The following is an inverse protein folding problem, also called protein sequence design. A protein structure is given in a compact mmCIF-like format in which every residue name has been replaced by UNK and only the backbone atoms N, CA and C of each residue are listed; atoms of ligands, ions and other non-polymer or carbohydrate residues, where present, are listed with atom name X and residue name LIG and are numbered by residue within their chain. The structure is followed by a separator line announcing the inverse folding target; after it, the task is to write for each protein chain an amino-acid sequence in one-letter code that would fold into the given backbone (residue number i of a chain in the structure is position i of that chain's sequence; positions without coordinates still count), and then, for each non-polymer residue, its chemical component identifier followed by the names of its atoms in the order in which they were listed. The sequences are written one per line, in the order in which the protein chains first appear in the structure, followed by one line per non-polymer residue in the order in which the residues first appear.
data_IF_144237352150
#
_entry.id   IF_144237352150
#
_cell.length_a   1.000
_cell.length_b   1.000
_cell.length_c   1.000
_cell.angle_alpha   90.00
_cell.angle_beta   90.00
_cell.angle_gamma   90.00
#
_symmetry.space_group_name_H-M   'P 1'
#
loop_
_entity.id
_entity.type
_entity.pdbx_description
1 polymer ?
#
# COMPACT_ATOMS: atom_id res chain seq x y z
N UNK A 1 -13.40 5.61 -34.64
CA UNK A 1 -14.10 5.34 -33.86
C UNK A 1 -13.24 4.52 -32.65
N UNK A 2 -12.47 5.47 -31.69
CA UNK A 2 -12.40 4.94 -30.65
C UNK A 2 -13.43 6.07 -29.44
N UNK A 3 -13.78 4.86 -28.89
CA UNK A 3 -15.01 4.97 -28.16
C UNK A 3 -14.58 5.42 -27.06
N UNK A 4 -15.66 6.63 -26.37
CA UNK A 4 -15.16 7.17 -25.18
C UNK A 4 -14.57 6.39 -23.95
N UNK A 5 -13.44 7.17 -23.54
CA UNK A 5 -13.30 7.02 -21.84
C UNK A 5 -13.94 8.14 -21.72
N UNK A 6 -14.67 8.33 -20.74
CA UNK A 6 -15.76 9.50 -20.35
C UNK A 6 -14.60 10.34 -19.26
N UNK A 7 -14.50 11.26 -19.51
CA UNK A 7 -13.60 12.01 -18.66
C UNK A 7 -14.12 11.93 -16.74
N UNK A 8 -15.24 11.44 -16.53
CA UNK A 8 -15.55 10.47 -15.42
C UNK A 8 -14.28 9.21 -14.84
N UNK A 9 -13.73 8.48 -15.81
CA UNK A 9 -12.72 7.95 -15.39
C UNK A 9 -11.64 7.94 -14.97
N UNK A 10 -11.37 9.49 -15.38
CA UNK A 10 -10.23 9.94 -15.26
C UNK A 10 -9.98 10.69 -13.67
N UNK A 11 -10.94 10.60 -13.35
CA UNK A 11 -10.95 11.89 -11.68
C UNK A 11 -11.53 10.67 -11.09
N UNK A 12 -11.29 9.41 -10.53
CA UNK A 12 -11.72 8.57 -9.31
C UNK A 12 -10.78 8.00 -9.13
N UNK A 13 -9.73 8.14 -9.49
CA UNK A 13 -8.79 6.91 -9.43
C UNK A 13 -8.13 7.53 -7.94
N UNK A 14 -8.11 6.43 -7.17
CA UNK A 14 -7.83 6.60 -5.63
C UNK A 14 -6.33 5.59 -5.45
N UNK A 15 -5.56 5.93 -5.04
CA UNK A 15 -4.37 5.40 -4.53
C UNK A 15 -3.98 5.17 -3.08
N UNK A 16 -4.36 4.40 -2.81
CA UNK A 16 -3.36 3.80 -1.14
C UNK A 16 -1.76 3.57 -1.35
N UNK A 17 -1.20 4.77 -0.69
CA UNK A 17 0.20 4.69 -0.79
C UNK A 17 0.60 4.14 0.80
N UNK A 18 1.38 2.65 0.77
CA UNK A 18 1.52 2.06 2.13
C UNK A 18 3.25 2.27 1.74
N UNK A 19 3.69 2.97 3.61
CA UNK A 19 4.93 2.71 3.54
C UNK A 19 5.36 1.48 4.36
N UNK A 20 6.07 0.59 3.91
CA UNK A 20 6.24 -1.04 4.08
C UNK A 20 7.19 -1.01 5.42
N UNK A 21 7.98 0.05 5.74
CA UNK A 21 8.88 -0.33 6.69
C UNK A 21 8.10 -0.32 7.61
N UNK A 22 6.75 1.10 8.21
CA UNK A 22 6.39 1.41 8.82
C UNK A 22 5.18 0.28 9.14
N UNK A 23 4.90 -0.44 8.21
CA UNK A 23 3.83 -1.49 8.23
C UNK A 23 4.38 -2.72 9.25
N UNK A 24 5.46 -3.64 7.83
CA UNK A 24 5.80 -4.28 8.86
C UNK A 24 6.53 -4.54 10.08
N UNK A 25 6.89 -3.36 11.11
CA UNK A 25 7.08 -3.26 12.07
C UNK A 25 6.04 -2.59 12.84
N UNK A 26 4.98 -2.53 12.70
CA UNK A 26 3.67 -2.05 13.59
C UNK A 26 2.86 -3.39 13.24
N UNK A 27 2.66 -4.13 12.69
CA UNK A 27 1.22 -5.47 12.46
C UNK A 27 2.12 -6.53 13.21
N UNK A 28 1.09 -7.31 14.31
CA UNK A 28 2.32 -8.31 14.92
C UNK A 28 2.73 -9.67 14.26
N UNK A 29 1.39 -9.80 13.29
CA UNK A 29 2.12 -11.06 12.47
C UNK A 29 3.50 -11.11 11.90
N UNK A 30 3.86 -9.64 10.82
CA UNK A 30 5.05 -9.54 10.73
C UNK A 30 6.25 -9.01 11.55
N UNK A 31 5.98 -8.48 12.74
CA UNK A 31 6.29 -8.38 13.62
C UNK A 31 6.73 -9.73 14.37
N UNK A 32 6.00 -10.71 14.62
CA UNK A 32 6.52 -12.16 14.69
C UNK A 32 7.43 -12.72 13.83
N UNK A 33 7.38 -12.47 12.92
CA UNK A 33 8.08 -13.32 11.42
C UNK A 33 9.28 -12.94 11.82
N UNK A 34 9.72 -11.20 11.61
CA UNK A 34 10.63 -10.49 11.53
C UNK A 34 11.56 -10.96 13.05
N UNK A 35 10.85 -10.81 13.91
CA UNK A 35 11.48 -11.26 15.80
C UNK A 35 11.94 -12.75 15.43
N UNK A 36 11.28 -14.00 14.94
CA UNK A 36 12.19 -15.05 14.64
C UNK A 36 13.07 -15.24 13.97
N UNK A 37 12.92 -14.65 12.88
CA UNK A 37 14.02 -15.16 11.85
C UNK A 37 15.07 -14.27 11.29
N UNK A 38 15.16 -13.08 11.65
CA UNK A 38 16.50 -12.04 12.07
C UNK A 38 16.56 -11.41 10.66
N UNK A 39 17.52 -11.39 9.92
CA UNK A 39 17.66 -10.04 9.07
C UNK A 39 17.27 -10.73 8.14
N UNK A 40 17.14 -12.33 7.86
CA UNK A 40 16.73 -12.83 6.82
C UNK A 40 15.05 -12.61 6.51
N UNK A 41 14.17 -12.25 7.67
CA UNK A 41 12.61 -12.49 7.71
C UNK A 41 11.95 -11.20 7.06
N UNK A 42 12.78 -10.58 6.42
CA UNK A 42 12.23 -9.08 6.23
C UNK A 42 11.50 -9.42 4.80
N UNK A 43 12.27 -10.20 4.26
CA UNK A 43 11.34 -10.64 2.77
C UNK A 43 9.86 -11.78 2.91
N UNK A 44 9.49 -12.59 3.77
CA UNK A 44 8.79 -12.98 3.96
C UNK A 44 7.96 -12.26 4.74
N UNK A 45 7.96 -11.36 5.83
CA UNK A 45 7.07 -10.17 6.16
C UNK A 45 6.59 -9.04 5.09
N UNK A 46 7.29 -9.12 3.99
CA UNK A 46 7.00 -8.25 2.75
C UNK A 46 6.02 -8.87 2.17
N UNK A 47 6.16 -9.97 1.83
CA UNK A 47 5.41 -10.82 0.81
C UNK A 47 4.04 -10.95 1.91
N UNK A 48 4.06 -11.49 3.40
CA UNK A 48 2.79 -11.35 4.15
C UNK A 48 1.84 -10.09 4.00
N UNK A 49 2.67 -8.81 4.03
CA UNK A 49 1.69 -7.60 3.97
C UNK A 49 1.62 -7.20 2.52
N UNK A 50 2.10 -7.50 1.52
CA UNK A 50 1.59 -7.42 0.28
C UNK A 50 0.20 -8.70 0.26
N UNK A 51 0.15 -9.58 0.55
CA UNK A 51 -1.07 -10.73 0.16
C UNK A 51 -1.87 -9.81 0.85
N UNK A 52 -2.07 -9.51 2.77
CA UNK A 52 -2.87 -9.20 3.29
C UNK A 52 -3.48 -7.80 2.68
N UNK A 53 -2.84 -6.95 2.27
CA UNK A 53 -3.29 -5.73 1.49
C UNK A 53 -3.96 -6.27 0.09
N UNK A 54 -3.88 -7.13 -0.73
CA UNK A 54 -4.54 -7.84 -2.08
C UNK A 54 -6.30 -7.59 -1.04
N UNK A 55 -6.28 -8.15 0.31
CA UNK A 55 -7.95 -7.61 0.73
C UNK A 55 -8.90 -6.47 0.13
N UNK A 56 -7.82 -4.93 0.44
CA UNK A 56 -8.43 -3.82 -0.10
C UNK A 56 -8.16 -3.96 -1.85
N UNK A 57 -7.40 -4.62 -2.37
CA UNK A 57 -7.27 -4.41 -3.65
C UNK A 57 -8.28 -5.12 -4.68
N UNK A 58 -9.01 -5.66 -3.92
CA UNK A 58 -10.11 -6.89 -4.06
C UNK A 58 -11.13 -6.58 -4.17
N UNK A 59 -11.36 -6.21 -2.67
CA UNK A 59 -12.70 -5.52 -2.10
C UNK A 59 -13.30 -3.92 -2.73
N UNK A 60 -12.60 -3.14 -3.63
CA UNK A 60 -12.72 -1.74 -3.55
C UNK A 60 -11.63 -1.52 -5.18
N UNK A 61 -12.10 -0.09 -5.58
CA UNK A 61 -11.04 -0.25 -6.65
C UNK A 61 -10.07 1.04 -6.39
N UNK A 62 -9.46 0.68 -5.25
CA UNK A 62 -8.61 1.66 -4.51
C UNK A 62 -7.04 0.80 -5.09
N UNK A 63 -6.39 1.43 -6.09
CA UNK A 63 -4.95 0.92 -6.25
C UNK A 63 -4.05 1.15 -5.05
N UNK A 64 -3.82 -0.11 -4.68
CA UNK A 64 -2.62 0.12 -3.85
C UNK A 64 -0.76 -0.13 -4.51
N UNK A 65 0.09 0.63 -3.75
CA UNK A 65 1.40 0.41 -3.83
C UNK A 65 2.11 0.33 -2.67
N UNK A 66 3.15 0.05 -2.30
CA UNK A 66 3.57 -0.63 -1.28
C UNK A 66 5.23 0.18 -1.32
N UNK A 67 5.68 1.21 -0.86
CA UNK A 67 7.05 1.15 -1.05
C UNK A 67 7.83 0.88 0.36
N UNK A 68 8.60 0.03 0.02
CA UNK A 68 10.14 -0.13 0.64
C UNK A 68 11.19 0.02 0.72
N UNK A 69 11.98 0.47 1.13
CA UNK A 69 13.37 0.96 1.74
C UNK A 69 14.09 -0.12 0.73
N UNK A 70 15.32 -0.07 -0.76
CA UNK A 70 15.40 -0.68 -1.03
C UNK A 70 17.08 -0.85 -1.19
N UNK A 71 17.96 -1.95 -1.02
CA UNK A 71 19.30 -2.01 -0.97
C UNK A 71 20.11 -1.59 -2.57
N UNK A 72 20.04 -0.43 -3.18
CA UNK A 72 20.59 -0.61 -4.36
C UNK A 72 19.61 -0.72 -5.56
N UNK A 73 20.05 0.35 -6.41
CA UNK A 73 19.42 0.39 -7.92
C UNK A 73 17.54 0.67 -7.37
N UNK A 74 16.92 1.45 -8.56
CA UNK A 74 15.23 1.30 -8.29
C UNK A 74 14.90 0.36 -8.98
N UNK A 75 13.70 -0.33 -8.16
CA UNK A 75 13.24 -1.53 -9.26
C UNK A 75 11.36 -1.79 -8.55
N UNK A 76 10.77 -1.11 -9.72
CA UNK A 76 9.45 -1.57 -9.48
C UNK A 76 9.17 -3.04 -9.92
N UNK A 77 8.52 -3.98 -8.80
CA UNK A 77 7.88 -5.06 -8.79
C UNK A 77 6.72 -4.98 -8.85
N UNK A 78 5.79 -5.55 -9.99
CA UNK A 78 4.76 -5.55 -9.87
C UNK A 78 4.65 -7.04 -9.29
N UNK A 79 4.07 -7.72 -8.39
CA UNK A 79 3.50 -9.05 -7.95
C UNK A 79 2.91 -9.89 -8.93
N UNK A 80 3.07 -10.45 -9.67
CA UNK A 80 2.05 -11.02 -10.35
C UNK A 80 1.74 -12.63 -9.74
N UNK A 81 1.83 -12.59 -8.59
CA UNK A 81 0.77 -13.24 -7.62
C UNK A 81 -0.13 -13.15 -7.08
N UNK A 82 -0.11 -11.42 -7.07
CA UNK A 82 -1.17 -10.84 -6.31
C UNK A 82 -1.89 -9.75 -7.39
N UNK A 83 -2.81 -10.14 -7.96
CA UNK A 83 -3.55 -8.69 -9.05
C UNK A 83 -3.58 -7.47 -8.20
N UNK A 84 -3.05 -6.32 -8.89
CA UNK A 84 -3.93 -5.01 -8.46
C UNK A 84 -2.67 -4.34 -7.49
N UNK A 85 -1.84 -4.77 -6.52
CA UNK A 85 -1.00 -4.32 -5.89
C UNK A 85 0.80 -4.20 -6.94
N UNK A 86 0.90 -3.24 -6.75
CA UNK A 86 2.28 -2.36 -6.68
C UNK A 86 3.45 -2.15 -5.95
N UNK A 87 4.26 -2.97 -6.09
CA UNK A 87 5.49 -3.35 -5.21
C UNK A 87 6.90 -2.29 -5.71
N UNK A 88 7.08 -0.98 -4.92
CA UNK A 88 8.44 -0.35 -4.95
C UNK A 88 9.36 -0.08 -4.38
N UNK A 89 10.71 -0.35 -4.44
CA UNK A 89 11.67 -0.53 -3.45
C UNK A 89 12.19 1.31 -4.73
N UNK A 90 13.02 1.63 -3.36
CA UNK A 90 13.29 2.82 -3.36
C UNK A 90 14.70 2.49 -4.10
N UNK A 91 15.73 3.68 -4.22
CA UNK A 91 16.56 3.14 -4.98
C UNK A 91 17.74 4.30 -5.17
N UNK A 92 18.77 4.08 -4.79
CA UNK A 92 19.70 4.88 -4.43
C UNK A 92 20.23 5.76 -3.06
N UNK A 93 20.31 6.84 -3.42
CA UNK A 93 20.25 8.14 -2.07
C UNK A 93 19.01 8.05 -1.96
N UNK A 94 17.91 7.54 -2.22
CA UNK A 94 16.33 7.77 -1.65
C UNK A 94 15.81 6.91 -1.17
N UNK A 95 15.56 7.75 0.08
CA UNK A 95 14.65 6.27 0.72
C UNK A 95 12.78 6.28 0.60
N UNK A 96 12.36 5.65 1.02
CA UNK A 96 10.93 5.34 0.66
C UNK A 96 9.89 6.78 1.03
N UNK A 97 10.74 7.26 1.93
CA UNK A 97 9.60 8.24 2.53
C UNK A 97 9.61 9.37 1.28
N UNK A 98 11.19 10.01 1.16
CA UNK A 98 11.40 10.39 -0.03
C UNK A 98 10.42 10.25 -1.81
N UNK A 99 10.23 8.64 -1.80
CA UNK A 99 9.50 8.62 -2.79
C UNK A 99 8.01 8.59 -2.85
N UNK A 100 7.29 8.73 -1.54
CA UNK A 100 6.17 8.49 -1.28
C UNK A 100 5.91 10.19 -1.32
N UNK A 101 6.72 11.19 -0.47
CA UNK A 101 6.56 12.59 -0.74
C UNK A 101 6.69 13.04 -2.56
N UNK A 102 7.25 12.22 -3.20
CA UNK A 102 7.59 12.66 -4.77
C UNK A 102 6.37 12.49 -5.50
N UNK A 103 5.22 11.45 -5.18
CA UNK A 103 4.11 10.70 -5.76
C UNK A 103 3.75 11.79 -5.31
N UNK A 104 2.89 12.20 -4.10
CA UNK A 104 2.09 13.08 -3.59
C UNK A 104 2.26 14.31 -3.93
N UNK A 105 3.46 15.11 -4.26
CA UNK A 105 3.80 16.05 -4.75
C UNK A 105 3.79 15.90 -5.97
N UNK A 106 3.55 15.22 -6.63
CA UNK A 106 3.32 15.44 -8.48
C UNK A 106 1.75 15.22 -8.29
N UNK A 107 1.42 14.05 -7.93
CA UNK A 107 0.16 13.66 -8.08
C UNK A 107 -1.02 14.32 -6.87
N UNK A 108 -1.12 14.73 -5.76
CA UNK A 108 -2.30 14.75 -4.81
C UNK A 108 -2.64 15.92 -5.28
N UNK A 109 -3.03 16.80 -5.88
CA UNK A 109 -4.00 17.43 -6.57
C UNK A 109 -4.82 17.32 -7.64
N UNK A 110 -4.35 15.79 -8.19
CA UNK A 110 -5.18 15.50 -9.72
C UNK A 110 -5.66 14.10 -9.01
N UNK A 111 -5.44 13.40 -7.96
CA UNK A 111 -5.69 12.02 -7.34
C UNK A 111 -5.96 11.98 -6.17
N UNK A 112 -7.08 11.88 -6.06
CA UNK A 112 -6.98 11.18 -4.60
C UNK A 112 -6.19 10.06 -3.99
N UNK A 113 -4.84 10.47 -3.12
CA UNK A 113 -4.05 9.82 -2.75
C UNK A 113 -4.20 9.54 -0.87
N UNK A 114 -4.35 8.50 -0.61
CA UNK A 114 -4.25 8.23 0.60
C UNK A 114 -2.72 7.60 1.55
N UNK A 115 -1.87 7.81 2.40
CA UNK A 115 -0.18 7.46 2.59
C UNK A 115 -0.85 6.71 3.57
N UNK A 116 -0.66 5.84 4.19
CA UNK A 116 -0.38 5.35 5.32
C UNK A 116 0.75 4.49 5.48
N UNK A 117 1.09 5.30 7.08
CA UNK A 117 2.50 5.16 7.77
C UNK A 117 2.43 5.67 9.44
N UNK A 118 2.76 5.33 10.07
CA UNK A 118 3.51 5.81 11.36
C UNK A 118 4.53 6.69 11.84
N UNK A 119 5.41 6.78 10.64
CA UNK A 119 6.27 8.29 10.68
C UNK A 119 5.22 9.23 10.63
N UNK A 120 5.41 9.88 11.84
CA UNK A 120 4.69 11.63 11.85
C UNK A 120 5.43 12.51 10.34
N UNK A 121 6.20 12.89 10.37
CA UNK A 121 6.82 13.43 9.17
C UNK A 121 6.36 13.23 7.63
N UNK A 122 6.41 11.77 7.72
CA UNK A 122 5.51 11.38 6.22
C UNK A 122 4.56 11.47 6.24
N UNK A 123 3.39 10.94 7.05
CA UNK A 123 1.65 11.90 6.94
C UNK A 123 1.95 13.64 7.00
N UNK A 124 2.94 14.36 7.80
CA UNK A 124 2.69 15.76 7.64
C UNK A 124 2.80 15.98 5.93
N UNK A 125 4.37 15.47 5.95
CA UNK A 125 4.22 16.11 4.36
C UNK A 125 3.37 15.71 3.09
N UNK A 126 2.91 14.27 3.53
CA UNK A 126 2.33 14.17 2.43
C UNK A 126 0.58 15.00 2.53
N UNK A 127 -0.19 14.98 4.21
CA UNK A 127 -0.97 16.01 4.24
C UNK A 127 -0.06 17.63 3.70
N UNK A 128 0.52 18.14 3.84
CA UNK A 128 1.31 19.37 3.00
C UNK A 128 0.95 19.18 1.41
N UNK A 129 1.57 17.89 1.17
CA UNK A 129 1.02 17.71 -0.72
C UNK A 129 -0.37 17.43 -1.42
N UNK A 130 -0.78 17.44 -0.46
CA UNK A 130 -2.42 17.26 -0.94
C UNK A 130 -3.28 15.75 -0.71
N UNK A 131 -2.38 14.89 0.24
CA UNK A 131 -2.64 13.32 0.43
C UNK A 131 -3.85 13.88 1.80
N UNK A 132 -4.35 12.70 2.05
CA UNK A 132 -5.04 12.25 2.73
C UNK A 132 -3.71 11.22 3.37
N UNK A 133 -3.87 11.33 5.09
CA UNK A 133 -2.97 10.29 5.98
C UNK A 133 -4.32 9.47 6.87
N UNK A 134 -3.52 8.50 6.88
CA UNK A 134 -3.54 7.38 7.78
C UNK A 134 -2.91 6.77 8.36
N UNK A 135 -2.97 6.07 9.70
CA UNK A 135 -2.38 5.48 10.68
C UNK A 135 -2.36 3.89 10.10
N UNK A 136 -0.83 3.13 10.51
CA UNK A 136 -0.90 1.52 10.25
C UNK A 136 -1.81 1.10 10.84
N UNK A 137 -2.59 1.51 12.02
CA UNK A 137 -3.58 0.55 12.98
C UNK A 137 -5.10 1.28 12.00
N UNK A 138 -4.81 2.06 11.48
CA UNK A 138 -6.40 2.52 10.51
C UNK A 138 -6.46 1.58 9.22
N UNK A 139 -5.28 1.01 8.70
CA UNK A 139 -4.79 0.51 7.30
C UNK A 139 -5.42 -1.18 7.80
N UNK A 140 -4.63 -1.72 9.15
CA UNK A 140 -4.89 -2.60 9.61
C UNK A 140 -6.32 -3.37 9.74
N UNK A 141 -7.68 -2.11 10.66
CA UNK A 141 -8.54 -2.34 10.56
C UNK A 141 -10.14 -2.31 8.94
N UNK A 142 -9.06 -1.86 7.93
CA UNK A 142 -9.50 -1.23 6.87
C UNK A 142 -9.43 -2.54 6.44
N UNK A 143 -8.07 -3.62 6.15
CA UNK A 143 -7.82 -4.98 5.73
C UNK A 143 -8.77 -6.18 5.96
N UNK A 144 -9.09 -5.90 8.01
CA UNK A 144 -9.60 -7.09 8.90
C UNK A 144 -11.29 -6.45 8.14
N UNK A 145 -11.53 -5.54 7.69
CA UNK A 145 -12.98 -4.86 7.37
C UNK A 145 -13.25 -5.94 6.24
N UNK A 146 -12.33 -5.36 5.45
CA UNK A 146 -12.20 -6.26 3.79
C UNK A 146 -12.80 -7.45 4.04
N UNK A 147 -11.48 -8.60 4.60
CA UNK A 147 -11.21 -9.92 4.88
C UNK A 147 -12.90 -10.19 5.47
N UNK A 148 -13.24 -9.42 6.71
CA UNK A 148 -14.46 -10.05 6.95
C UNK A 148 -16.24 -10.18 5.87
N UNK A 149 -16.14 -8.93 5.10
CA UNK A 149 -16.72 -8.48 4.21
C UNK A 149 -16.89 -9.83 3.21
N UNK A 150 -15.70 -9.94 2.98
CA UNK A 150 -15.56 -11.04 1.62
C UNK A 150 -15.94 -12.61 2.32
N UNK A 151 -15.82 -12.94 3.02
CA UNK A 151 -15.93 -14.01 4.25
C UNK A 151 -17.60 -13.97 4.07
N UNK A 152 -18.20 -13.23 4.58
CA UNK A 152 -19.72 -12.86 5.03
C UNK A 152 -20.85 -12.95 3.82
N UNK A 153 -19.82 -12.85 2.11
CA UNK A 153 -20.39 -12.40 1.65
C UNK A 153 -20.27 -13.99 0.25
N UNK A 154 -19.41 -14.28 0.63
CA UNK A 154 -18.60 -15.57 -0.05
C UNK A 154 -19.16 -16.84 1.09
N UNK A 155 -18.80 -17.16 1.91
CA UNK A 155 -18.83 -17.99 2.91
C UNK A 155 -20.02 -18.73 2.80
N UNK A 156 -20.94 -17.91 2.06
CA UNK A 156 -22.31 -18.90 2.42
C UNK A 156 -22.74 -20.11 1.04
N UNK A 157 -21.68 -19.67 0.11
CA UNK A 157 -21.74 -20.19 -1.17
C UNK A 157 -20.62 -21.64 -0.80
N UNK A 158 -19.88 -21.91 0.12
CA UNK A 158 -19.01 -22.71 -0.19
C UNK A 158 -19.27 -24.20 1.08
N UNK A 159 -20.34 -23.68 1.31
CA UNK A 159 -21.34 -24.90 1.93
C UNK A 159 -22.00 -25.96 1.39
#
# INVERSE_FOLDING_TARGET
MFSGIELADVMERRLLLVDGHSAIHAWPEMKSVIRRGGGDATEPARRMLVQALAAIADATEVEVAVVFDGKGGRHEQVDESTTGIRVVFSGGKRSADGMIERVVAKHGAEIAITVASNDRLVLDAAMAGGADAMSIRGLQQWVDSCDRDFRDRYGRYLR
#
